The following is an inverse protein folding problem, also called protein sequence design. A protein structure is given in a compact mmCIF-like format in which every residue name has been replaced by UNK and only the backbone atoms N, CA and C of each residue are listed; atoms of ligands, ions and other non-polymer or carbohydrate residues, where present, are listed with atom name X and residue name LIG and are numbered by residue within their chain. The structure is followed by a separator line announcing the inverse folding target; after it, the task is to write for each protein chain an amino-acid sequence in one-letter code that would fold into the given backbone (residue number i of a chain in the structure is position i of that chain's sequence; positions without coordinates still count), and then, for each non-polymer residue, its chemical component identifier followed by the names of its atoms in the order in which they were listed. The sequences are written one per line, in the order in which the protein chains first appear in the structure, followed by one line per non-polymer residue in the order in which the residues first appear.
data_IF_708821919267
#
_entry.id   IF_708821919267
#
_cell.length_a   1.000
_cell.length_b   1.000
_cell.length_c   1.000
_cell.angle_alpha   90.00
_cell.angle_beta   90.00
_cell.angle_gamma   90.00
#
_symmetry.space_group_name_H-M   'P 1'
#
loop_
_entity.id
_entity.type
_entity.pdbx_description
1 polymer ?
2 non-polymer ?
3 non-polymer ?
4 non-polymer ?
5 water ?
#
# COMPACT_ATOMS: atom_id res chain seq x y z
N UNK A 3 27.13 -5.89 28.57
CA UNK A 3 27.18 -7.01 27.60
C UNK A 3 26.01 -6.84 26.61
N UNK A 4 26.05 -7.57 25.50
CA UNK A 4 25.26 -7.24 24.35
C UNK A 4 24.90 -8.49 23.58
N UNK A 5 23.63 -8.60 23.14
CA UNK A 5 23.19 -9.68 22.25
C UNK A 5 23.39 -9.27 20.80
N UNK A 6 23.35 -10.25 19.88
CA UNK A 6 23.40 -9.86 18.46
C UNK A 6 22.11 -9.17 18.00
N UNK A 7 22.21 -8.20 17.09
CA UNK A 7 21.04 -7.48 16.58
C UNK A 7 20.37 -8.20 15.44
N UNK A 8 19.04 -8.02 15.30
CA UNK A 8 18.32 -8.64 14.18
C UNK A 8 18.86 -8.18 12.83
N UNK A 9 18.99 -9.12 11.90
CA UNK A 9 19.53 -8.87 10.57
C UNK A 9 18.42 -8.64 9.53
N UNK A 10 18.76 -7.86 8.49
CA UNK A 10 17.93 -7.65 7.29
C UNK A 10 16.51 -7.17 7.59
N UNK A 11 16.38 -6.13 8.43
CA UNK A 11 15.04 -5.63 8.67
C UNK A 11 14.49 -4.99 7.41
N UNK A 12 13.18 -5.12 7.20
CA UNK A 12 12.52 -4.55 6.04
C UNK A 12 11.23 -3.83 6.46
N UNK A 13 10.88 -2.76 5.76
CA UNK A 13 9.62 -2.03 5.95
C UNK A 13 8.79 -2.24 4.67
N UNK A 14 7.61 -2.80 4.80
CA UNK A 14 6.67 -2.95 3.70
C UNK A 14 5.64 -1.82 3.79
N UNK A 15 5.57 -0.98 2.76
CA UNK A 15 4.59 0.10 2.65
C UNK A 15 3.88 -0.15 1.29
N UNK A 16 2.74 -0.84 1.38
CA UNK A 16 1.99 -1.31 0.22
C UNK A 16 0.52 -1.00 0.43
N UNK A 17 -0.02 -0.14 -0.44
CA UNK A 17 -1.35 0.38 -0.24
C UNK A 17 -1.44 0.99 1.17
N UNK A 18 -2.34 0.50 2.03
CA UNK A 18 -2.44 1.07 3.38
C UNK A 18 -1.61 0.29 4.40
N UNK A 19 -0.96 -0.79 3.98
CA UNK A 19 -0.23 -1.70 4.89
C UNK A 19 1.10 -1.07 5.32
N UNK A 20 1.45 -1.28 6.59
CA UNK A 20 2.72 -0.83 7.18
C UNK A 20 3.20 -1.98 8.04
N UNK A 21 4.24 -2.70 7.57
CA UNK A 21 4.75 -3.87 8.28
C UNK A 21 6.28 -3.86 8.31
N UNK A 22 6.82 -3.84 9.53
CA UNK A 22 8.26 -4.02 9.76
C UNK A 22 8.52 -5.50 10.01
N UNK A 23 9.55 -6.06 9.36
CA UNK A 23 9.94 -7.46 9.59
C UNK A 23 11.45 -7.62 9.61
N UNK A 24 11.91 -8.73 10.17
CA UNK A 24 13.34 -8.94 10.37
C UNK A 24 13.63 -10.44 10.52
N UNK A 25 14.89 -10.82 10.46
CA UNK A 25 15.26 -12.24 10.66
C UNK A 25 15.43 -12.52 12.14
N UNK A 26 15.06 -13.74 12.57
CA UNK A 26 15.21 -14.08 13.97
C UNK A 26 16.69 -14.12 14.46
N UNK A 27 16.88 -13.77 15.73
CA UNK A 27 18.18 -13.92 16.43
C UNK A 27 18.08 -15.22 17.21
N UNK A 28 18.85 -16.23 16.79
CA UNK A 28 18.87 -17.51 17.46
C UNK A 28 20.20 -17.64 18.18
N UNK A 29 20.14 -17.94 19.47
CA UNK A 29 21.35 -18.08 20.29
C UNK A 29 21.60 -19.59 20.34
N UNK A 30 21.93 -20.15 21.50
CA UNK A 30 22.08 -21.61 21.57
C UNK A 30 20.69 -22.22 21.49
N UNK A 31 20.64 -23.46 21.02
CA UNK A 31 19.41 -24.25 20.98
C UNK A 31 18.72 -24.31 22.37
N UNK A 32 19.51 -24.28 23.43
CA UNK A 32 19.00 -24.36 24.82
C UNK A 32 18.37 -23.06 25.36
N UNK A 33 18.60 -21.93 24.67
CA UNK A 33 18.09 -20.66 25.13
C UNK A 33 16.57 -20.55 24.92
N UNK A 34 15.89 -19.96 25.90
CA UNK A 34 14.45 -19.63 25.80
C UNK A 34 14.23 -18.61 24.68
N UNK A 35 12.97 -18.41 24.24
CA UNK A 35 12.77 -17.51 23.12
C UNK A 35 13.30 -16.09 23.33
N UNK A 36 14.01 -15.62 22.34
CA UNK A 36 14.40 -14.22 22.25
C UNK A 36 13.12 -13.44 21.98
N UNK A 37 13.02 -12.23 22.51
CA UNK A 37 11.93 -11.32 22.15
C UNK A 37 12.45 -10.05 21.56
N UNK A 38 11.54 -9.24 21.01
CA UNK A 38 11.90 -8.04 20.27
C UNK A 38 11.10 -6.84 20.74
N UNK A 39 11.71 -5.68 20.63
CA UNK A 39 11.05 -4.42 20.93
C UNK A 39 11.23 -3.49 19.74
N UNK A 40 10.11 -2.84 19.36
CA UNK A 40 10.09 -1.83 18.32
C UNK A 40 9.73 -0.49 18.93
N UNK A 41 10.42 0.56 18.47
CA UNK A 41 10.16 1.93 18.85
C UNK A 41 10.07 2.80 17.60
N UNK A 42 9.48 3.98 17.75
CA UNK A 42 9.38 4.94 16.66
C UNK A 42 9.57 6.37 17.10
N UNK A 43 10.08 7.18 16.19
CA UNK A 43 10.30 8.59 16.45
C UNK A 43 9.67 9.40 15.31
N UNK A 44 9.00 10.50 15.67
CA UNK A 44 8.44 11.41 14.69
C UNK A 44 9.39 12.62 14.47
N UNK A 45 10.25 12.49 13.46
CA UNK A 45 11.30 13.44 13.12
C UNK A 45 12.35 13.60 14.22
N UNK A 46 12.00 14.33 15.28
CA UNK A 46 12.89 14.66 16.39
C UNK A 46 12.16 14.64 17.76
N UNK A 47 11.06 13.88 17.80
CA UNK A 47 10.32 13.63 19.03
C UNK A 47 11.10 12.69 19.95
N UNK A 48 10.48 12.30 21.06
CA UNK A 48 10.95 11.16 21.86
C UNK A 48 10.86 9.88 21.06
N UNK A 49 11.63 8.87 21.47
CA UNK A 49 11.39 7.51 21.05
C UNK A 49 10.18 6.94 21.76
N UNK A 50 9.10 6.79 21.02
CA UNK A 50 7.89 6.12 21.52
C UNK A 50 8.05 4.63 21.43
N UNK A 51 7.53 3.91 22.40
CA UNK A 51 7.41 2.48 22.34
C UNK A 51 6.22 2.08 21.45
N UNK A 52 6.38 1.05 20.62
CA UNK A 52 5.28 0.61 19.75
C UNK A 52 4.41 -0.28 20.58
N UNK A 53 3.45 0.35 21.27
CA UNK A 53 2.46 -0.37 22.04
C UNK A 53 1.02 0.07 21.67
N UNK A 54 0.03 -0.63 22.21
CA UNK A 54 -1.36 -0.33 21.84
C UNK A 54 -1.70 1.15 22.08
N UNK A 55 -1.29 1.71 23.20
CA UNK A 55 -1.61 3.13 23.49
C UNK A 55 -0.84 4.16 22.65
N UNK A 56 0.31 3.81 22.06
CA UNK A 56 1.08 4.76 21.27
C UNK A 56 0.78 4.70 19.76
N UNK A 57 0.49 3.52 19.27
CA UNK A 57 0.29 3.32 17.83
C UNK A 57 -0.82 2.35 17.45
N UNK A 58 -1.36 1.61 18.40
CA UNK A 58 -2.48 0.72 18.15
C UNK A 58 -2.19 -0.75 18.12
N UNK A 59 -0.91 -1.15 18.19
CA UNK A 59 -0.54 -2.57 18.16
C UNK A 59 0.56 -2.79 19.19
N UNK A 60 0.68 -4.02 19.65
CA UNK A 60 1.67 -4.34 20.65
C UNK A 60 2.92 -4.98 19.98
N UNK A 61 4.00 -4.23 19.91
CA UNK A 61 5.29 -4.73 19.38
C UNK A 61 6.41 -4.54 20.42
N UNK A 62 6.07 -4.86 21.66
CA UNK A 62 6.97 -4.78 22.83
C UNK A 62 7.09 -6.17 23.45
N UNK A 63 8.31 -6.71 23.56
CA UNK A 63 8.48 -8.06 24.11
C UNK A 63 7.74 -9.15 23.33
N UNK A 64 7.74 -9.04 22.01
CA UNK A 64 7.08 -10.00 21.15
C UNK A 64 8.09 -11.07 20.69
N UNK A 65 7.60 -12.29 20.51
CA UNK A 65 8.39 -13.38 19.95
C UNK A 65 8.32 -13.41 18.45
N UNK A 66 7.26 -12.85 17.85
CA UNK A 66 7.14 -12.76 16.41
C UNK A 66 8.27 -11.93 15.80
N UNK A 67 8.58 -12.18 14.53
CA UNK A 67 9.62 -11.44 13.79
C UNK A 67 9.01 -10.41 12.80
N UNK A 68 7.85 -9.86 13.16
CA UNK A 68 7.25 -8.74 12.43
C UNK A 68 6.38 -7.91 13.37
N UNK A 69 6.24 -6.64 13.00
CA UNK A 69 5.35 -5.70 13.65
C UNK A 69 4.46 -5.13 12.52
N UNK A 70 3.20 -5.57 12.52
CA UNK A 70 2.19 -5.08 11.58
C UNK A 70 1.44 -3.94 12.22
N UNK A 71 1.72 -2.71 11.79
CA UNK A 71 1.20 -1.53 12.45
C UNK A 71 -0.26 -1.23 12.15
N UNK A 72 -0.84 -1.87 11.15
CA UNK A 72 -2.20 -1.55 10.74
C UNK A 72 -3.13 -2.73 10.94
N UNK A 73 -2.69 -3.79 11.61
CA UNK A 73 -3.52 -4.99 11.78
C UNK A 73 -4.83 -4.76 12.55
N UNK A 74 -4.86 -3.78 13.46
CA UNK A 74 -6.06 -3.45 14.29
C UNK A 74 -6.74 -2.11 13.94
N UNK A 77 -8.20 1.61 12.76
CA UNK A 77 -7.56 2.79 13.36
C UNK A 77 -6.00 2.81 13.44
N UNK A 78 -5.40 1.68 13.80
CA UNK A 78 -3.94 1.60 14.04
C UNK A 78 -3.06 2.08 12.87
N UNK A 79 -1.87 2.59 13.18
CA UNK A 79 -0.88 2.89 12.17
C UNK A 79 -0.47 4.33 12.12
N UNK A 80 0.60 4.58 11.37
CA UNK A 80 1.18 5.88 11.25
C UNK A 80 0.37 6.78 10.29
N UNK A 81 0.07 8.03 10.67
CA UNK A 81 -0.48 8.98 9.71
C UNK A 81 0.40 9.06 8.45
N UNK A 82 -0.23 9.09 7.30
CA UNK A 82 0.48 8.82 6.04
C UNK A 82 1.37 9.93 5.58
N UNK A 83 1.23 11.14 6.14
CA UNK A 83 2.17 12.19 5.84
C UNK A 83 3.20 12.44 6.95
N UNK A 84 3.17 11.64 8.01
CA UNK A 84 4.15 11.81 9.10
C UNK A 84 5.47 11.19 8.71
N UNK A 85 6.54 11.90 9.03
CA UNK A 85 7.87 11.42 8.93
C UNK A 85 8.18 10.52 10.14
N UNK A 86 8.50 9.27 9.87
CA UNK A 86 8.65 8.21 10.88
C UNK A 86 10.00 7.52 10.77
N UNK A 87 10.72 7.43 11.89
CA UNK A 87 11.91 6.58 11.98
C UNK A 87 11.65 5.44 12.97
N UNK A 88 11.77 4.19 12.50
CA UNK A 88 11.64 3.00 13.33
C UNK A 88 12.99 2.50 13.84
N UNK A 89 12.98 1.89 15.03
CA UNK A 89 14.14 1.12 15.50
C UNK A 89 13.70 -0.14 16.18
N UNK A 90 14.61 -1.11 16.23
CA UNK A 90 14.31 -2.47 16.60
C UNK A 90 15.47 -3.07 17.40
N UNK A 91 15.19 -3.93 18.37
CA UNK A 91 16.25 -4.74 19.04
C UNK A 91 15.75 -6.07 19.52
N UNK A 92 16.72 -6.97 19.74
CA UNK A 92 16.47 -8.24 20.40
C UNK A 92 16.72 -8.13 21.88
N UNK A 93 15.99 -8.91 22.66
CA UNK A 93 16.12 -8.93 24.10
C UNK A 93 16.01 -10.33 24.67
N UNK A 94 16.65 -10.54 25.81
CA UNK A 94 16.51 -11.78 26.58
C UNK A 94 16.60 -11.34 28.02
N UNK A 95 15.44 -11.13 28.64
CA UNK A 95 15.43 -10.48 29.96
C UNK A 95 16.03 -9.09 29.88
N UNK A 96 16.94 -8.80 30.78
CA UNK A 96 17.61 -7.51 30.83
C UNK A 96 18.71 -7.37 29.79
N UNK A 97 19.11 -8.47 29.14
CA UNK A 97 20.11 -8.40 28.06
C UNK A 97 19.41 -7.95 26.78
N UNK A 98 20.11 -7.16 25.97
CA UNK A 98 19.62 -6.77 24.67
C UNK A 98 20.71 -6.45 23.68
N UNK A 99 20.31 -6.42 22.42
CA UNK A 99 21.19 -6.00 21.35
C UNK A 99 21.25 -4.49 21.24
N UNK A 100 22.13 -4.00 20.39
CA UNK A 100 22.09 -2.62 19.97
C UNK A 100 20.77 -2.39 19.23
N UNK A 101 20.38 -1.13 19.15
CA UNK A 101 19.22 -0.75 18.32
C UNK A 101 19.61 -0.78 16.86
N UNK A 102 18.73 -1.34 16.04
CA UNK A 102 18.87 -1.25 14.57
C UNK A 102 17.90 -0.18 14.13
N UNK A 103 18.42 0.89 13.55
CA UNK A 103 17.59 2.05 13.18
C UNK A 103 17.33 2.04 11.67
N UNK A 104 16.06 2.18 11.28
CA UNK A 104 15.71 2.15 9.88
C UNK A 104 15.83 3.50 9.24
N UNK A 105 15.99 3.54 7.90
CA UNK A 105 15.83 4.82 7.19
C UNK A 105 14.44 5.43 7.44
N UNK A 106 14.34 6.74 7.60
CA UNK A 106 13.05 7.40 7.79
C UNK A 106 12.13 7.20 6.56
N UNK A 107 10.83 7.23 6.77
CA UNK A 107 9.85 7.26 5.68
C UNK A 107 8.72 8.23 5.95
N UNK A 108 8.02 8.61 4.88
CA UNK A 108 6.67 9.12 4.96
C UNK A 108 5.84 8.23 4.06
N UNK A 109 4.73 7.71 4.57
CA UNK A 109 3.95 6.72 3.81
C UNK A 109 3.60 7.19 2.38
N UNK A 110 3.10 8.41 2.21
CA UNK A 110 2.81 8.92 0.85
C UNK A 110 4.04 9.02 -0.06
N UNK A 111 5.19 9.35 0.51
CA UNK A 111 6.46 9.39 -0.23
C UNK A 111 6.96 8.02 -0.69
N UNK A 112 6.82 6.99 0.14
CA UNK A 112 7.55 5.76 -0.01
C UNK A 112 6.67 4.56 -0.36
N UNK A 113 5.34 4.78 -0.46
CA UNK A 113 4.38 3.69 -0.64
C UNK A 113 4.46 3.09 -2.07
N UNK A 114 4.28 1.79 -2.15
CA UNK A 114 4.02 1.09 -3.44
C UNK A 114 2.51 0.99 -3.60
N UNK A 115 1.99 1.56 -4.67
CA UNK A 115 0.53 1.58 -4.89
C UNK A 115 0.09 0.42 -5.77
N UNK A 116 -0.88 -0.35 -5.30
CA UNK A 116 -1.38 -1.53 -5.99
C UNK A 116 -2.46 -1.11 -7.00
N UNK A 117 -3.06 -2.09 -7.70
CA UNK A 117 -4.08 -1.80 -8.70
C UNK A 117 -5.41 -1.41 -8.07
N UNK A 118 -6.24 -0.63 -8.78
CA UNK A 118 -7.65 -0.56 -8.35
C UNK A 118 -8.23 -1.97 -8.29
N UNK A 119 -9.07 -2.26 -7.29
CA UNK A 119 -9.68 -3.60 -7.16
C UNK A 119 -11.18 -3.49 -7.42
N UNK A 120 -11.85 -4.65 -7.42
CA UNK A 120 -13.29 -4.73 -7.63
C UNK A 120 -13.70 -4.03 -8.92
N UNK A 121 -12.98 -4.34 -9.99
CA UNK A 121 -13.23 -3.72 -11.29
C UNK A 121 -14.51 -4.38 -11.85
N UNK A 122 -15.48 -3.54 -12.16
CA UNK A 122 -16.77 -3.97 -12.68
C UNK A 122 -17.08 -3.15 -13.93
N UNK A 123 -17.45 -3.86 -14.99
CA UNK A 123 -17.65 -3.24 -16.29
C UNK A 123 -19.07 -3.55 -16.75
N UNK A 124 -19.79 -2.51 -17.13
CA UNK A 124 -21.16 -2.63 -17.60
C UNK A 124 -21.17 -2.27 -19.07
N UNK A 125 -21.31 -3.29 -19.96
CA UNK A 125 -21.32 -2.99 -21.39
C UNK A 125 -22.55 -2.24 -21.83
N UNK A 126 -22.36 -1.34 -22.78
CA UNK A 126 -23.43 -0.74 -23.56
C UNK A 126 -23.17 -0.95 -25.05
N UNK A 127 -24.14 -0.50 -25.84
CA UNK A 127 -24.11 -0.59 -27.30
C UNK A 127 -22.79 -0.13 -27.90
N UNK A 128 -22.40 1.11 -27.61
CA UNK A 128 -21.12 1.64 -28.11
C UNK A 128 -20.23 2.14 -27.00
N UNK A 129 -20.28 1.44 -25.86
CA UNK A 129 -19.66 1.95 -24.65
C UNK A 129 -19.31 0.85 -23.65
N UNK A 130 -18.36 1.16 -22.76
CA UNK A 130 -18.16 0.33 -21.58
C UNK A 130 -18.01 1.29 -20.38
N UNK A 131 -18.77 1.06 -19.31
CA UNK A 131 -18.66 1.87 -18.10
C UNK A 131 -17.86 1.07 -17.09
N UNK A 132 -16.74 1.65 -16.66
CA UNK A 132 -15.80 0.93 -15.79
C UNK A 132 -15.86 1.54 -14.39
N UNK A 133 -16.10 0.70 -13.41
CA UNK A 133 -16.20 1.12 -11.99
C UNK A 133 -15.22 0.30 -11.16
N UNK A 134 -14.68 0.91 -10.10
CA UNK A 134 -13.64 0.24 -9.31
C UNK A 134 -13.40 0.95 -7.97
N UNK A 135 -12.74 0.24 -7.06
CA UNK A 135 -12.35 0.79 -5.74
C UNK A 135 -10.97 1.39 -5.77
N UNK A 136 -10.75 2.46 -5.01
CA UNK A 136 -9.43 3.04 -4.80
C UNK A 136 -8.45 2.00 -4.26
N UNK A 137 -7.15 2.13 -4.56
CA UNK A 137 -6.16 1.19 -4.00
C UNK A 137 -6.15 1.16 -2.45
N UNK A 138 -6.37 2.31 -1.85
CA UNK A 138 -6.65 2.37 -0.41
C UNK A 138 -7.42 3.65 -0.08
N UNK A 139 -7.96 3.72 1.13
CA UNK A 139 -8.77 4.89 1.54
C UNK A 139 -7.87 6.05 1.98
N UNK A 140 -8.13 7.23 1.44
CA UNK A 140 -7.50 8.46 1.90
C UNK A 140 -8.65 9.31 2.41
N UNK A 141 -8.75 9.49 3.73
CA UNK A 141 -9.84 10.27 4.32
C UNK A 141 -9.66 11.77 4.05
N UNK A 142 -8.45 12.29 4.26
CA UNK A 142 -8.16 13.70 3.99
C UNK A 142 -7.78 13.96 2.52
N UNK A 143 -8.83 14.17 1.74
CA UNK A 143 -8.75 14.48 0.32
C UNK A 143 -7.94 15.70 -0.09
N UNK A 144 -7.80 16.66 0.82
CA UNK A 144 -7.03 17.88 0.54
C UNK A 144 -5.52 17.66 0.57
N UNK A 145 -5.06 16.56 1.16
CA UNK A 145 -3.62 16.25 1.29
C UNK A 145 -3.11 15.46 0.09
N UNK A 146 -3.82 14.38 -0.20
CA UNK A 146 -3.47 13.51 -1.30
C UNK A 146 -4.71 12.95 -1.98
N UNK A 147 -4.56 12.56 -3.25
CA UNK A 147 -5.66 11.94 -3.99
C UNK A 147 -5.13 11.08 -5.14
N UNK A 148 -6.02 10.25 -5.68
CA UNK A 148 -5.68 9.39 -6.83
C UNK A 148 -6.26 9.95 -8.11
N UNK A 149 -5.48 9.83 -9.18
CA UNK A 149 -5.97 9.97 -10.57
C UNK A 149 -5.90 8.60 -11.25
N UNK A 150 -6.87 8.31 -12.12
CA UNK A 150 -6.95 7.01 -12.75
C UNK A 150 -6.81 7.09 -14.26
N UNK A 151 -6.31 6.00 -14.81
CA UNK A 151 -6.13 5.85 -16.26
C UNK A 151 -6.67 4.50 -16.67
N UNK A 152 -7.36 4.41 -17.82
CA UNK A 152 -7.73 3.12 -18.39
C UNK A 152 -6.99 2.92 -19.71
N UNK A 153 -6.26 1.80 -19.80
CA UNK A 153 -5.57 1.37 -21.00
C UNK A 153 -6.50 0.36 -21.67
N UNK A 154 -6.79 0.50 -22.96
CA UNK A 154 -7.73 -0.43 -23.60
C UNK A 154 -7.43 -0.57 -25.09
N UNK A 155 -7.85 -1.70 -25.64
CA UNK A 155 -7.53 -2.10 -27.02
C UNK A 155 -8.46 -3.24 -27.50
N UNK A 156 -8.64 -3.38 -28.81
CA UNK A 156 -9.18 -4.62 -29.40
C UNK A 156 -8.01 -5.54 -29.52
N UNK A 157 -8.24 -6.85 -29.51
CA UNK A 157 -7.12 -7.80 -29.61
C UNK A 157 -6.34 -7.60 -30.92
N UNK A 158 -5.02 -7.55 -30.82
CA UNK A 158 -4.19 -7.23 -31.97
C UNK A 158 -4.16 -5.76 -32.39
N UNK A 159 -4.95 -4.90 -31.74
CA UNK A 159 -4.97 -3.46 -32.05
C UNK A 159 -3.92 -2.68 -31.27
N UNK A 160 -3.85 -1.37 -31.51
CA UNK A 160 -2.94 -0.50 -30.77
C UNK A 160 -3.63 -0.03 -29.49
N UNK A 161 -2.87 0.07 -28.41
CA UNK A 161 -3.41 0.42 -27.11
C UNK A 161 -3.77 1.90 -27.08
N UNK A 162 -4.93 2.16 -26.50
CA UNK A 162 -5.43 3.51 -26.29
C UNK A 162 -5.40 3.76 -24.77
N UNK A 163 -5.34 5.01 -24.38
CA UNK A 163 -5.33 5.37 -22.95
C UNK A 163 -6.29 6.50 -22.69
N UNK A 164 -7.20 6.30 -21.73
CA UNK A 164 -8.05 7.40 -21.28
C UNK A 164 -7.69 7.82 -19.85
N UNK A 165 -7.53 9.11 -19.65
CA UNK A 165 -7.23 9.69 -18.33
C UNK A 165 -6.21 10.81 -18.46
N UNK A 166 -5.88 11.47 -17.35
CA UNK A 166 -6.35 11.12 -15.99
C UNK A 166 -7.76 11.56 -15.64
N UNK A 167 -8.42 10.82 -14.75
CA UNK A 167 -9.67 11.27 -14.16
C UNK A 167 -9.71 10.96 -12.65
N UNK A 168 -10.44 11.81 -11.92
CA UNK A 168 -10.55 11.70 -10.46
C UNK A 168 -11.61 10.71 -10.00
N UNK A 169 -12.65 10.52 -10.81
CA UNK A 169 -13.76 9.63 -10.46
C UNK A 169 -13.35 8.16 -10.39
N UNK A 170 -14.11 7.38 -9.62
CA UNK A 170 -13.99 5.93 -9.56
C UNK A 170 -14.92 5.24 -10.58
N UNK A 171 -15.35 5.98 -11.60
CA UNK A 171 -16.20 5.47 -12.67
C UNK A 171 -15.76 6.21 -13.92
N UNK A 172 -15.58 5.48 -15.02
CA UNK A 172 -15.19 6.11 -16.26
C UNK A 172 -15.86 5.38 -17.42
N UNK A 173 -16.26 6.18 -18.42
CA UNK A 173 -16.98 5.67 -19.59
C UNK A 173 -16.04 5.66 -20.76
N UNK A 174 -15.94 4.49 -21.42
CA UNK A 174 -15.22 4.40 -22.69
C UNK A 174 -16.34 4.46 -23.72
N UNK A 175 -16.41 5.55 -24.46
CA UNK A 175 -17.50 5.82 -25.41
C UNK A 175 -17.02 5.72 -26.88
N UNK A 176 -17.96 5.76 -27.82
CA UNK A 176 -17.68 5.70 -29.25
C UNK A 176 -16.92 4.45 -29.65
N UNK A 177 -17.29 3.34 -29.04
CA UNK A 177 -16.67 2.05 -29.33
C UNK A 177 -17.47 1.38 -30.44
N UNK A 178 -16.89 0.38 -31.07
CA UNK A 178 -17.62 -0.40 -32.09
C UNK A 178 -18.55 -1.42 -31.39
N UNK A 179 -19.73 -1.66 -31.97
CA UNK A 179 -20.66 -2.62 -31.37
C UNK A 179 -20.23 -4.08 -31.65
N UNK A 180 -20.53 -4.98 -30.71
CA UNK A 180 -20.20 -6.39 -30.86
C UNK A 180 -18.72 -6.63 -31.13
N UNK A 181 -17.86 -5.91 -30.41
CA UNK A 181 -16.42 -6.14 -30.47
C UNK A 181 -15.89 -6.35 -29.04
N UNK A 182 -14.84 -7.16 -28.95
CA UNK A 182 -14.18 -7.43 -27.69
C UNK A 182 -13.09 -6.37 -27.45
N UNK A 183 -13.17 -5.69 -26.30
CA UNK A 183 -12.13 -4.75 -25.85
C UNK A 183 -11.51 -5.31 -24.57
N UNK A 184 -10.18 -5.28 -24.50
CA UNK A 184 -9.45 -5.68 -23.29
C UNK A 184 -8.90 -4.43 -22.65
N UNK A 185 -8.76 -4.44 -21.31
CA UNK A 185 -8.39 -3.23 -20.60
C UNK A 185 -7.69 -3.52 -19.27
N UNK A 186 -6.99 -2.49 -18.80
CA UNK A 186 -6.30 -2.47 -17.51
C UNK A 186 -6.51 -1.11 -16.94
N UNK A 187 -6.74 -1.04 -15.63
CA UNK A 187 -6.90 0.22 -14.92
C UNK A 187 -5.65 0.45 -14.03
N UNK A 188 -5.27 1.71 -13.89
CA UNK A 188 -4.10 2.09 -13.09
C UNK A 188 -4.36 3.37 -12.35
N UNK A 189 -3.85 3.48 -11.12
CA UNK A 189 -3.92 4.69 -10.34
C UNK A 189 -2.57 5.40 -10.22
N UNK A 190 -2.60 6.72 -10.06
CA UNK A 190 -1.44 7.51 -9.74
C UNK A 190 -1.82 8.29 -8.48
N UNK A 191 -0.95 8.25 -7.47
CA UNK A 191 -1.18 8.97 -6.22
C UNK A 191 -0.50 10.30 -6.31
N UNK A 192 -1.21 11.38 -6.03
CA UNK A 192 -0.62 12.73 -6.04
C UNK A 192 -0.60 13.25 -4.59
N UNK A 193 0.56 13.73 -4.16
CA UNK A 193 0.74 14.37 -2.87
C UNK A 193 1.48 15.72 -3.03
N UNK A 194 0.83 16.81 -2.66
CA UNK A 194 1.46 18.22 -2.60
C UNK A 194 2.84 18.52 -1.93
N UNK A 195 3.54 17.51 -1.39
CA UNK A 195 4.98 17.58 -1.14
C UNK A 195 5.64 16.69 -2.18
N UNK A 198 5.30 15.32 -5.19
CA UNK A 198 5.39 13.84 -5.23
C UNK A 198 4.20 13.12 -5.90
N UNK A 199 4.49 12.20 -6.83
CA UNK A 199 3.50 11.21 -7.31
C UNK A 199 4.08 9.79 -7.25
N UNK A 200 3.20 8.82 -7.03
CA UNK A 200 3.54 7.43 -7.10
C UNK A 200 2.69 6.85 -8.25
N UNK A 201 3.30 6.10 -9.17
CA UNK A 201 2.56 5.37 -10.23
C UNK A 201 2.18 3.99 -9.74
N UNK A 202 0.89 3.69 -9.73
CA UNK A 202 0.41 2.42 -9.26
C UNK A 202 0.56 1.30 -10.26
N UNK A 203 0.43 0.08 -9.77
CA UNK A 203 0.54 -1.13 -10.59
C UNK A 203 -0.70 -1.24 -11.50
N UNK A 204 -0.51 -1.81 -12.70
CA UNK A 204 -1.65 -2.08 -13.59
C UNK A 204 -2.51 -3.21 -13.04
N UNK A 205 -3.83 -3.10 -13.14
CA UNK A 205 -4.69 -4.27 -12.90
C UNK A 205 -4.44 -5.39 -13.91
N UNK A 206 -4.93 -6.57 -13.62
CA UNK A 206 -4.89 -7.68 -14.55
C UNK A 206 -5.73 -7.31 -15.79
N UNK A 207 -5.34 -7.84 -16.94
CA UNK A 207 -6.09 -7.63 -18.17
C UNK A 207 -7.42 -8.36 -18.07
N UNK A 208 -8.52 -7.67 -18.34
CA UNK A 208 -9.81 -8.33 -18.55
C UNK A 208 -10.49 -7.78 -19.80
N UNK A 209 -11.34 -8.62 -20.43
CA UNK A 209 -11.90 -8.33 -21.76
C UNK A 209 -13.43 -8.42 -21.72
N UNK A 210 -14.09 -7.51 -22.45
CA UNK A 210 -15.55 -7.34 -22.44
C UNK A 210 -16.04 -7.12 -23.87
N UNK A 211 -17.20 -7.69 -24.20
CA UNK A 211 -17.83 -7.43 -25.51
C UNK A 211 -18.85 -6.29 -25.39
N UNK A 212 -18.80 -5.32 -26.28
CA UNK A 212 -19.80 -4.27 -26.30
C UNK A 212 -21.13 -4.85 -26.80
N UNK A 213 -22.25 -4.28 -26.36
CA UNK A 213 -23.59 -4.75 -26.76
C UNK A 213 -23.79 -4.46 -28.27
N UNK A 214 -24.74 -5.17 -28.86
CA UNK A 214 -25.09 -4.98 -30.29
C UNK A 214 -25.96 -3.75 -30.41
N UNK A 215 -26.97 -3.68 -29.55
CA UNK A 215 -28.04 -2.68 -29.53
C UNK A 215 -28.10 -1.97 -28.17
X LIG B 1 -4.69 16.65 -11.32
X LIG B 1 -4.04 15.43 -11.82
X LIG B 1 -2.72 15.70 -12.55
X LIG B 1 -2.31 16.85 -12.72
X LIG B 1 -5.01 14.65 -12.72
X LIG B 1 -6.31 13.78 -11.82
X LIG B 1 -2.03 14.78 -13.00
X LIG C 1 11.58 7.27 1.07
X LIG C 1 12.80 6.45 1.42
X LIG C 1 13.97 7.39 1.65
X LIG C 1 14.20 8.20 0.41
X LIG C 1 12.93 8.88 -0.13
X LIG C 1 13.18 9.27 -1.58
X LIG C 1 12.42 4.38 2.66
X LIG C 1 12.26 3.80 4.00
X LIG C 1 12.61 5.70 2.63
X LIG C 1 15.11 6.60 2.04
X LIG C 1 15.17 9.20 0.71
X LIG C 1 11.79 8.00 -0.14
X LIG C 1 12.45 10.47 -1.87
X LIG C 1 12.35 3.67 1.66
X LIG D 1 12.48 13.06 8.20
X LIG D 1 13.14 14.09 7.28
X LIG D 1 14.65 13.83 7.20
X LIG D 1 15.23 13.79 8.59
X LIG D 1 14.46 12.83 9.51
X LIG D 1 15.02 12.87 10.95
X LIG D 1 11.77 15.05 5.50
X LIG D 1 11.20 14.86 4.12
X LIG D 1 12.55 14.06 5.96
X LIG D 1 15.24 14.93 6.45
X LIG D 1 16.61 13.39 8.58
X LIG D 1 13.07 13.21 9.51
X LIG D 1 14.27 11.95 11.75
X LIG D 1 11.51 16.04 6.16
X LIG E 1 2.48 -7.91 24.05
X LIG E 1 2.16 -8.08 25.53
X LIG E 1 3.15 -9.11 26.08
X LIG E 1 2.83 -10.45 25.42
X LIG E 1 3.17 -10.30 23.93
X LIG E 1 2.98 -11.58 23.10
X LIG E 1 1.05 -6.10 26.50
X LIG E 1 1.20 -4.85 27.32
X LIG E 1 2.18 -6.83 26.29
X LIG E 1 3.09 -9.18 27.50
X LIG E 1 3.50 -11.54 26.02
X LIG E 1 2.41 -9.20 23.38
X LIG E 1 1.91 -12.43 23.58
X LIG E 1 -0.06 -6.40 26.06
X LIG F 1 6.40 14.25 12.35
X LIG F 1 7.49 13.38 12.05
X LIG F 1 5.42 14.55 11.23
X LIG F 1 6.09 14.72 9.98
X LIG F 1 4.49 15.70 11.67
X LIG F 1 4.16 16.59 10.59
X LIG G 1 3.19 -8.08 16.38
X LIG G 1 3.84 -9.28 15.94
X LIG G 1 2.00 -7.75 15.46
X LIG G 1 2.45 -7.66 14.12
X LIG G 1 1.36 -6.43 15.79
X LIG G 1 0.28 -6.16 14.87
X LIG H 1 -2.30 -4.71 -27.43
X LIG H 1 -1.51 -5.26 -26.35
X LIG H 1 -2.98 -5.78 -28.31
X LIG H 1 -2.47 -5.64 -29.64
X LIG H 1 -2.79 -7.22 -27.85
X LIG H 1 -3.84 -8.08 -28.33
#
# INVERSE_FOLDING_TARGET
RSSQLPAPQHPKIRLYNAEQVLSWEPVALSNSTRPVVYQVQFKYTDSKWFTADIMSIGVNCTQITATECDFTAASPSAGFPMDFNVTLRLRAELGALHSAWVTMPWFQHYRNVTVGPPENIEVTPGEGSLIIRFSSPFDIADTSTAFFCYYVHYWEKGGIQQVKGPFRSNSISLDNLKPSRVYCLQVQAQLLWNKSNIFRVGHLSNISCYETMADASTELQQTGHHHHHHE
CYS N CA C O CB SG OXT
NAG C1 C2 C3 C4 C5 C6 C7 C8 N2 O3 O4 O5 O6 O7
NAG C1 C2 C3 C4 C5 C6 C7 C8 N2 O3 O4 O5 O6 O7
NAG C1 C2 C3 C4 C5 C6 C7 C8 N2 O3 O4 O5 O6 O7
GOL C1 O1 C2 O2 C3 O3
GOL C1 O1 C2 O2 C3 O3
GOL C1 O1 C2 O2 C3 O3
#
